data_IF_589444171478
#
_entry.id   IF_589444171478
#
_cell.length_a   1.000
_cell.length_b   1.000
_cell.length_c   1.000
_cell.angle_alpha   90.00
_cell.angle_beta   90.00
_cell.angle_gamma   90.00
#
_symmetry.space_group_name_H-M   'P 1'
#
loop_
_entity.id
_entity.type
_entity.pdbx_description
1 polymer ?
#
# COMPACT_ATOMS: atom_id res chain seq x y z
N UNK A 1 14.21 -15.31 5.66
CA UNK A 1 14.19 -14.06 5.28
C UNK A 1 14.60 -13.32 6.14
N UNK A 2 14.76 -12.13 5.69
CA UNK A 2 15.86 -11.45 6.53
C UNK A 2 14.95 -10.32 7.34
N UNK A 3 15.06 -9.43 8.54
CA UNK A 3 14.57 -8.52 9.08
C UNK A 3 13.61 -7.47 8.84
N UNK A 4 14.75 -7.10 7.34
CA UNK A 4 14.13 -5.58 5.96
C UNK A 4 12.97 -6.36 5.20
N UNK A 5 13.23 -7.78 5.11
CA UNK A 5 12.03 -8.08 4.50
C UNK A 5 10.99 -8.08 4.86
N UNK A 6 10.67 -8.78 6.34
CA UNK A 6 10.05 -8.81 7.34
C UNK A 6 9.28 -7.63 7.82
N UNK A 7 10.04 -6.18 7.80
CA UNK A 7 9.56 -5.15 7.91
C UNK A 7 8.80 -4.52 7.10
N UNK A 8 9.18 -4.66 5.68
CA UNK A 8 9.03 -3.82 4.48
C UNK A 8 7.28 -5.02 3.96
N UNK A 9 7.20 -6.21 4.29
CA UNK A 9 6.05 -6.74 4.29
C UNK A 9 4.93 -6.40 5.29
N UNK A 10 5.54 -6.20 6.30
CA UNK A 10 4.24 -5.93 7.32
C UNK A 10 4.29 -4.27 7.03
N UNK A 11 5.14 -3.44 6.36
CA UNK A 11 4.38 -2.07 5.82
C UNK A 11 3.35 -2.67 4.93
N UNK A 12 3.86 -3.47 4.20
CA UNK A 12 2.54 -3.46 2.55
C UNK A 12 1.70 -4.11 2.82
N UNK A 13 1.37 -5.10 4.16
CA UNK A 13 0.13 -5.43 4.41
C UNK A 13 -0.57 -4.56 5.08
N UNK A 14 -0.23 -3.56 5.88
CA UNK A 14 -0.56 -2.49 6.47
C UNK A 14 -1.25 -1.51 5.31
N UNK A 15 -0.47 -1.19 4.08
CA UNK A 15 -0.76 -0.15 3.39
C UNK A 15 -1.79 -1.16 2.44
N UNK A 16 -2.08 -2.06 1.67
CA UNK A 16 -2.86 -2.73 1.32
C UNK A 16 -3.90 -2.90 1.75
N UNK A 17 -4.84 -2.94 3.35
CA UNK A 17 -5.62 -3.17 3.93
C UNK A 17 -6.12 -1.52 4.06
N UNK A 18 -5.32 -0.42 4.48
CA UNK A 18 -5.54 0.92 4.26
C UNK A 18 -6.33 1.30 3.09
N UNK A 19 -5.16 0.76 1.60
CA UNK A 19 -5.70 1.36 0.31
C UNK A 19 -7.03 0.58 0.24
N UNK A 20 -7.24 -0.35 0.53
CA UNK A 20 -8.62 -1.10 0.52
C UNK A 20 -9.93 -0.68 0.94
N UNK A 21 -9.67 -0.13 2.19
CA UNK A 21 -10.70 0.69 2.70
C UNK A 21 -11.30 2.45 1.21
N UNK A 22 -10.55 2.49 0.79
CA UNK A 22 -10.79 3.69 -0.26
C UNK A 22 -11.35 2.78 -1.32
N UNK A 23 -11.34 1.25 -1.84
CA UNK A 23 -11.62 1.05 -3.40
C UNK A 23 -12.62 0.44 -3.79
N UNK A 24 -14.25 1.34 -2.49
CA UNK A 24 -15.05 0.63 -2.73
C UNK A 24 -15.62 -0.70 -3.21
N UNK A 25 -14.97 -1.53 -2.36
CA UNK A 25 -15.02 -3.02 -2.75
C UNK A 25 -16.12 -3.91 -1.56
N UNK A 26 -17.11 -3.72 -2.25
CA UNK A 26 -18.10 -4.88 -1.24
C UNK A 26 -17.83 -6.26 -0.38
N UNK A 27 -16.87 -7.05 -1.53
CA UNK A 27 -16.24 -7.66 -1.26
C UNK A 27 -14.80 -8.52 -1.00
N UNK A 28 -13.77 -7.34 -0.98
CA UNK A 28 -12.76 -7.28 0.04
C UNK A 28 -11.95 -7.53 -1.02
N UNK A 29 -12.21 -8.11 -2.76
CA UNK A 29 -11.21 -8.80 -3.61
C UNK A 29 -10.09 -8.10 -3.77
N UNK A 30 -9.70 -6.58 -3.13
CA UNK A 30 -8.73 -5.81 -3.41
C UNK A 30 -8.16 -6.20 -2.65
N UNK A 31 -8.58 -5.75 -1.43
CA UNK A 31 -7.54 -5.81 0.00
C UNK A 31 -6.94 -8.02 -0.03
N UNK A 32 -8.09 -8.86 -0.48
CA UNK A 32 -7.47 -10.34 -0.77
C UNK A 32 -6.24 -10.43 -1.49
N UNK A 33 -6.80 -9.87 -3.19
CA UNK A 33 -5.77 -9.76 -4.07
C UNK A 33 -4.45 -9.30 -3.82
N UNK A 34 -4.45 -8.01 -2.93
CA UNK A 34 -2.70 -7.83 -2.38
C UNK A 34 -2.09 -8.04 -1.17
N UNK A 35 -3.10 -8.86 -0.40
CA UNK A 35 -2.33 -9.10 0.97
C UNK A 35 -1.45 -10.41 0.60
N UNK A 36 -2.45 -11.43 0.03
CA UNK A 36 -1.87 -12.81 -0.97
C UNK A 36 -0.83 -12.56 -1.98
N UNK A 37 -0.66 -11.60 -2.45
CA UNK A 37 0.32 -11.38 -3.38
C UNK A 37 2.07 -10.67 -2.29
N UNK A 38 1.64 -9.85 -2.10
CA UNK A 38 2.74 -9.97 -0.63
C UNK A 38 3.22 -10.67 0.04
N UNK A 39 2.04 -11.67 0.77
CA UNK A 39 2.37 -12.69 1.67
C UNK A 39 3.14 -14.01 0.53
N UNK A 40 2.97 -13.88 -0.29
CA UNK A 40 3.84 -15.03 -1.60
C UNK A 40 4.72 -14.14 -1.86
N UNK A 41 5.08 -13.02 -2.17
CA UNK A 41 6.26 -12.54 -2.53
C UNK A 41 7.82 -12.68 -1.94
N UNK A 42 8.30 -13.81 -2.81
CA UNK A 42 10.03 -14.09 -2.41
C UNK A 42 11.15 -12.65 -2.23
N UNK A 43 10.80 -11.92 -2.51
CA UNK A 43 11.76 -10.91 -2.84
C UNK A 43 11.18 -9.29 -2.24
N UNK A 44 12.25 -8.57 -1.86
CA UNK A 44 11.63 -7.06 -1.60
C UNK A 44 11.26 -6.62 -2.52
N UNK A 45 12.24 -7.16 -4.37
CA UNK A 45 11.79 -6.13 -5.24
C UNK A 45 9.95 -6.32 -5.64
N UNK A 46 9.74 -7.73 -5.35
CA UNK A 46 7.99 -8.42 -6.10
C UNK A 46 7.07 -7.01 -4.76
N UNK A 47 7.38 -7.02 -3.73
CA UNK A 47 6.65 -6.60 -2.77
C UNK A 47 7.06 -5.15 -2.91
N UNK A 48 8.27 -4.40 -3.46
CA UNK A 48 8.19 -2.80 -3.68
C UNK A 48 7.30 -2.95 -5.20
N UNK A 49 7.54 -3.67 -5.89
CA UNK A 49 6.71 -3.53 -6.87
C UNK A 49 5.42 -3.52 -6.76
N UNK A 50 4.54 -4.19 -6.06
CA UNK A 50 3.49 -4.47 -5.34
C UNK A 50 2.53 -3.12 -4.44
N UNK A 51 3.74 -2.69 -3.80
CA UNK A 51 4.02 -1.01 -3.23
C UNK A 51 3.79 -0.16 -4.04
N UNK A 52 4.26 -0.42 -5.30
CA UNK A 52 3.85 0.62 -6.52
C UNK A 52 2.68 0.85 -7.18
N UNK A 53 2.10 -0.55 -7.36
CA UNK A 53 0.87 -0.73 -7.76
C UNK A 53 -0.13 -0.26 -6.92
N UNK A 54 -0.41 -0.64 -5.53
CA UNK A 54 -1.45 0.15 -4.81
C UNK A 54 -0.63 1.56 -5.00
N UNK A 55 0.05 2.56 -4.66
CA UNK A 55 0.47 3.51 -5.09
C UNK A 55 -0.13 4.45 -6.34
N UNK A 56 0.24 4.03 -7.09
CA UNK A 56 -0.09 4.15 -8.39
C UNK A 56 -1.84 4.13 -8.81
N UNK A 57 -2.63 3.11 -7.97
CA UNK A 57 -3.80 3.42 -7.62
C UNK A 57 -4.38 4.50 -6.97
N UNK A 58 -3.63 4.90 -5.62
CA UNK A 58 -3.92 5.79 -4.59
C UNK A 58 -3.59 6.74 -5.68
N UNK A 59 -3.32 7.17 -6.58
CA UNK A 59 -3.03 8.63 -7.57
C UNK A 59 -3.80 8.57 -8.84
N UNK A 60 -4.48 7.83 -8.55
CA UNK A 60 -5.55 7.73 -9.99
C UNK A 60 -6.87 8.45 -10.17
N UNK A 61 -8.16 9.26 -10.21
CA UNK A 61 -8.76 9.49 -11.07
C UNK A 61 -10.03 8.72 -9.60
N UNK A 62 -9.65 7.79 -9.52
CA UNK A 62 -10.64 6.86 -8.66
C UNK A 62 -10.95 7.14 -7.29
N UNK A 63 -9.85 7.64 -6.72
CA UNK A 63 -9.54 7.96 -5.58
C UNK A 63 -9.47 9.69 -5.39
N UNK A 64 -10.09 10.18 -4.47
CA UNK A 64 -10.36 11.86 -4.03
C UNK A 64 -9.30 12.07 -3.73
N UNK A 65 -8.91 13.54 -3.48
CA UNK A 65 -7.96 14.32 -2.93
C UNK A 65 -8.52 14.18 -0.84
N UNK A 66 -10.15 14.04 -0.71
CA UNK A 66 -10.24 14.17 0.64
C UNK A 66 -10.14 12.57 0.92
N UNK A 67 -9.52 11.65 -0.13
CA UNK A 67 -9.68 10.15 1.01
C UNK A 67 -8.09 10.29 0.72
N UNK A 68 -7.46 10.65 -0.22
CA UNK A 68 -5.89 10.54 0.21
C UNK A 68 -5.07 11.32 1.25
N UNK A 69 -5.80 12.83 1.57
CA UNK A 69 -5.83 13.15 2.97
C UNK A 69 -5.92 12.51 4.25
N UNK A 70 -6.88 11.48 4.26
CA UNK A 70 -7.18 10.72 5.12
C UNK A 70 -6.45 9.41 5.34
N UNK A 71 -6.09 8.71 4.24
CA UNK A 71 -5.03 8.10 4.14
C UNK A 71 -3.33 8.24 4.61
N UNK A 72 -3.05 9.43 4.03
CA UNK A 72 -1.75 10.39 4.63
C UNK A 72 -2.02 10.58 6.56
N UNK A 73 -3.03 10.99 6.86
CA UNK A 73 -2.94 10.96 8.08
C UNK A 73 -3.22 9.60 8.68
N UNK A 74 -3.96 8.30 8.08
CA UNK A 74 -3.82 7.46 8.96
C UNK A 74 -2.30 6.82 8.81
N UNK A 75 -1.47 6.57 7.60
CA UNK A 75 -0.08 6.10 8.02
C UNK A 75 1.19 7.55 8.27
N UNK A 76 0.50 8.81 8.88
CA UNK A 76 1.34 8.95 9.88
C UNK A 76 1.01 9.05 11.21
N UNK A 77 -0.15 8.54 11.48
CA UNK A 77 -0.88 7.72 12.92
C UNK A 77 0.01 6.70 13.67
N UNK A 78 0.68 5.82 12.25
CA UNK A 78 0.80 4.94 12.57
C UNK A 78 2.90 4.68 12.61
N UNK A 79 3.21 5.97 12.03
CA UNK A 79 4.88 6.25 12.14
C UNK A 79 4.97 5.71 10.88
N UNK A 80 4.29 5.44 9.81
CA UNK A 80 4.64 5.34 8.47
C UNK A 80 4.69 6.15 7.09
N UNK A 81 5.42 6.42 6.55
CA UNK A 81 5.98 7.74 5.06
C UNK A 81 4.40 7.69 4.60
N UNK A 82 4.13 8.81 4.19
CA UNK A 82 3.08 9.36 3.38
C UNK A 82 2.82 8.54 2.36
N UNK A 83 1.94 8.79 1.55
CA UNK A 83 1.62 8.70 -0.24
C UNK A 83 2.58 9.33 -0.79
N UNK A 84 2.73 10.31 -0.40
CA UNK A 84 4.06 10.95 -1.19
C UNK A 84 5.32 10.72 -1.14
N UNK A 85 5.78 10.49 0.23
CA UNK A 85 6.98 9.87 0.54
C UNK A 85 6.88 8.20 -0.89
N UNK A 86 5.99 7.57 -0.12
CA UNK A 86 6.20 6.20 -0.74
C UNK A 86 6.02 6.53 -2.49
N UNK A 87 5.34 7.33 -3.55
CA UNK A 87 5.49 7.71 -4.91
C UNK A 87 6.88 7.51 -4.70
N UNK A 88 7.58 8.95 -4.28
CA UNK A 88 9.17 9.27 -4.79
C UNK A 88 9.83 8.17 -4.64
N UNK A 89 9.46 6.88 -3.50
CA UNK A 89 10.20 5.91 -3.33
C UNK A 89 10.25 4.53 -3.88
N UNK A 90 8.49 4.39 -4.90
CA UNK A 90 8.45 3.40 -5.54
C UNK A 90 7.71 3.55 -7.07
N UNK A 91 7.50 5.04 -7.32
CA UNK A 91 7.51 5.24 -8.50
C UNK A 91 8.72 6.38 -9.28
N UNK A 92 9.68 6.12 -9.93
CA UNK A 92 10.04 6.85 -10.53
C UNK A 92 9.61 7.49 -12.16
#
# INVERSE_FOLDING_TARGET
MNNSQLELREIGLILARLVAGLAVDPHGYFEKKYTARIESADSDIEIGGILAQLIQWVGSASVTESEREKLDRELRGRGLPTVNDLRVQYLP
#
